data_IF_898159285509
#
_entry.id   IF_898159285509
#
_cell.length_a   1.000
_cell.length_b   1.000
_cell.length_c   1.000
_cell.angle_alpha   90.00
_cell.angle_beta   90.00
_cell.angle_gamma   90.00
#
_symmetry.space_group_name_H-M   'P 1'
#
loop_
_entity.id
_entity.type
_entity.pdbx_description
1 polymer ?
#
# COMPACT_ATOMS: atom_id res chain seq x y z
N UNK A 1 30.23 -2.82 -13.26
CA UNK A 1 30.66 -3.18 -12.14
C UNK A 1 29.59 -3.50 -11.30
N UNK A 2 29.06 -4.84 -11.36
CA UNK A 2 27.58 -4.84 -10.21
C UNK A 2 28.19 -4.78 -8.70
N UNK A 3 27.11 -3.89 -7.98
CA UNK A 3 27.33 -3.39 -6.73
C UNK A 3 26.70 -4.64 -5.78
N UNK A 4 27.32 -4.98 -4.75
CA UNK A 4 26.95 -6.42 -4.26
C UNK A 4 25.90 -5.97 -2.87
N UNK A 5 25.23 -4.74 -2.88
CA UNK A 5 24.16 -5.00 -1.77
C UNK A 5 22.58 -4.88 -2.15
N UNK A 6 22.77 -6.78 -2.22
CA UNK A 6 21.20 -6.92 -2.90
C UNK A 6 20.02 -6.86 -1.71
N UNK A 7 19.61 -5.51 -1.30
CA UNK A 7 18.51 -5.77 -0.45
C UNK A 7 17.24 -5.19 -1.84
N UNK A 8 16.03 -5.57 -1.63
CA UNK A 8 15.36 -5.19 -2.14
C UNK A 8 15.01 -4.07 -1.94
N UNK A 9 15.18 -2.87 -2.55
CA UNK A 9 14.99 -1.13 -2.47
C UNK A 9 13.78 -1.46 -2.05
N UNK A 10 12.72 -1.19 -1.22
CA UNK A 10 11.02 -1.41 -1.24
C UNK A 10 10.95 0.05 -1.34
N UNK A 11 9.85 -0.03 -2.72
CA UNK A 11 9.58 1.51 -2.88
C UNK A 11 8.57 2.28 -1.98
N UNK A 12 9.05 3.74 -2.23
CA UNK A 12 8.41 4.13 -0.69
C UNK A 12 7.09 4.57 -1.14
N UNK A 13 6.56 3.63 -1.42
CA UNK A 13 4.85 3.19 -1.53
C UNK A 13 4.30 3.07 0.05
N UNK A 14 5.14 2.02 0.51
CA UNK A 14 4.66 1.42 1.96
C UNK A 14 5.61 2.61 2.95
N UNK A 15 6.64 3.31 3.25
CA UNK A 15 7.60 3.56 3.94
C UNK A 15 7.10 4.78 4.00
N UNK A 16 6.30 5.60 3.47
CA UNK A 16 6.02 7.27 3.35
C UNK A 16 4.35 7.31 3.50
N UNK A 17 3.82 7.50 5.01
CA UNK A 17 2.31 7.81 5.25
C UNK A 17 1.77 8.70 4.58
N UNK A 18 2.05 8.30 3.37
CA UNK A 18 0.75 10.19 2.54
C UNK A 18 1.92 10.72 1.90
N UNK A 19 1.64 11.21 0.80
CA UNK A 19 2.77 12.35 0.29
C UNK A 19 2.99 13.29 1.38
N UNK A 20 1.67 13.62 2.07
CA UNK A 20 2.12 15.05 2.65
C UNK A 20 2.26 15.39 4.01
N UNK A 21 2.93 14.10 4.57
CA UNK A 21 3.75 13.61 5.96
C UNK A 21 2.41 13.92 7.33
N UNK A 22 0.82 13.74 6.66
CA UNK A 22 0.55 13.54 7.57
C UNK A 22 -1.20 12.73 7.00
N UNK A 23 -1.72 12.37 8.17
CA UNK A 23 -2.80 10.75 8.35
C UNK A 23 -3.56 11.35 6.86
N UNK A 24 -4.52 10.64 7.05
CA UNK A 24 -5.70 10.75 5.71
C UNK A 24 -6.56 11.72 6.76
N UNK A 25 -6.83 11.53 7.68
CA UNK A 25 -8.11 12.17 8.98
C UNK A 25 -7.16 13.13 8.84
N UNK A 26 -6.36 14.03 9.53
CA UNK A 26 -5.74 15.06 9.78
C UNK A 26 -5.83 16.11 8.30
N UNK A 27 -5.26 15.23 7.35
CA UNK A 27 -5.61 16.27 6.02
C UNK A 27 -7.36 16.32 5.63
N UNK A 28 -8.16 15.10 5.75
CA UNK A 28 -9.34 15.84 5.57
C UNK A 28 -9.91 16.93 6.93
N UNK A 29 -9.24 17.02 7.62
CA UNK A 29 -10.10 17.87 8.52
C UNK A 29 -9.49 19.17 8.85
N UNK A 30 -8.13 19.52 8.09
CA UNK A 30 -7.27 20.29 8.33
C UNK A 30 -6.95 21.47 6.99
N UNK A 31 -6.95 20.39 6.03
CA UNK A 31 -6.71 21.19 4.64
C UNK A 31 -8.13 20.63 3.84
N UNK A 32 -9.04 20.22 3.78
CA UNK A 32 -10.05 19.64 3.51
C UNK A 32 -9.96 18.50 2.05
N UNK A 33 -9.06 17.76 2.26
CA UNK A 33 -9.08 17.15 1.27
C UNK A 33 -7.90 17.98 0.06
N UNK A 34 -7.47 19.09 -0.13
CA UNK A 34 -6.63 19.72 -1.22
C UNK A 34 -6.13 19.49 -1.93
N UNK A 35 -4.54 18.39 -1.23
CA UNK A 35 -4.57 17.57 -2.28
C UNK A 35 -4.68 16.13 -2.64
N UNK A 36 -5.86 15.72 -2.54
CA UNK A 36 -6.24 14.27 -2.79
C UNK A 36 -6.54 14.77 -4.00
N UNK A 37 -6.60 14.16 -5.27
CA UNK A 37 -6.70 14.14 -7.03
C UNK A 37 -7.02 13.08 -7.08
N UNK A 38 -7.76 12.69 -8.60
CA UNK A 38 -8.03 11.05 -9.66
C UNK A 38 -6.75 10.86 -9.91
N UNK A 39 -6.79 9.32 -10.06
CA UNK A 39 -6.04 8.84 -10.47
C UNK A 39 -4.97 9.39 -11.63
N UNK A 40 -4.60 10.06 -11.81
CA UNK A 40 -3.66 10.51 -13.01
C UNK A 40 -3.30 9.28 -14.35
N UNK A 41 -2.91 8.03 -13.88
CA UNK A 41 -2.71 6.95 -14.30
C UNK A 41 -4.45 6.92 -15.85
N UNK A 42 -3.90 7.22 -16.76
CA UNK A 42 -4.81 6.50 -18.16
C UNK A 42 -4.75 5.43 -18.91
N UNK A 43 -3.78 4.81 -18.30
CA UNK A 43 -3.77 3.40 -18.79
C UNK A 43 -5.01 2.89 -18.91
N UNK A 44 -5.63 1.86 -19.65
CA UNK A 44 -6.38 0.59 -19.11
C UNK A 44 -6.23 -0.66 -18.65
N UNK A 45 -5.16 -0.25 -18.27
CA UNK A 45 -4.22 -1.47 -17.19
C UNK A 45 -5.29 -1.49 -15.84
N UNK A 46 -5.33 -2.78 -15.75
CA UNK A 46 -5.92 -2.86 -14.06
C UNK A 46 -5.62 -2.26 -13.04
N UNK A 47 -6.28 -1.68 -12.27
CA UNK A 47 -5.93 -0.88 -11.02
C UNK A 47 -4.82 -1.52 -9.80
N UNK A 48 -3.79 -1.28 -9.74
CA UNK A 48 -3.11 -2.20 -9.01
C UNK A 48 -3.44 -2.16 -7.60
N UNK A 49 -4.91 -1.48 -6.61
CA UNK A 49 -5.74 -1.44 -5.88
C UNK A 49 -6.22 -2.29 -5.78
N UNK A 50 -6.68 -3.02 -6.37
CA UNK A 50 -7.76 -3.80 -7.04
C UNK A 50 -7.04 -5.52 -6.96
N UNK A 51 -6.17 -5.54 -8.63
CA UNK A 51 -5.50 -6.13 -8.07
C UNK A 51 -4.52 -6.87 -6.77
N UNK A 52 -4.11 -6.28 -5.71
CA UNK A 52 -3.76 -6.11 -4.57
C UNK A 52 -4.99 -6.62 -3.89
N UNK A 53 -5.60 -6.27 -3.82
CA UNK A 53 -7.12 -6.73 -3.30
C UNK A 53 -7.80 -8.21 -3.32
N UNK A 54 -7.56 -8.00 -4.50
CA UNK A 54 -7.98 -9.56 -5.17
C UNK A 54 -7.02 -10.12 -4.59
N UNK A 55 -5.82 -10.41 -4.70
CA UNK A 55 -4.90 -11.59 -4.13
C UNK A 55 -4.57 -11.25 -2.77
N UNK A 56 -4.79 -10.69 -1.92
CA UNK A 56 -4.57 -10.48 -0.85
C UNK A 56 -6.08 -9.97 0.09
N UNK A 57 -6.75 -10.42 0.30
CA UNK A 57 -7.85 -10.20 1.20
C UNK A 57 -7.58 -10.32 2.46
N UNK A 58 -7.68 -9.06 3.65
CA UNK A 58 -7.86 -9.32 4.88
C UNK A 58 -8.48 -10.61 5.26
N UNK A 59 -9.88 -11.20 5.00
CA UNK A 59 -10.04 -12.89 5.64
C UNK A 59 -8.90 -14.07 5.06
N UNK A 60 -8.80 -13.66 3.79
CA UNK A 60 -7.34 -14.37 3.47
C UNK A 60 -6.26 -14.65 4.12
N UNK A 61 -5.64 -13.22 4.42
CA UNK A 61 -4.65 -13.31 5.36
C UNK A 61 -4.90 -13.88 6.79
N UNK A 62 -5.75 -13.56 7.14
CA UNK A 62 -6.10 -14.07 8.44
C UNK A 62 -6.83 -15.56 8.75
N UNK A 63 -7.04 -16.14 7.57
CA UNK A 63 -7.22 -17.51 7.42
C UNK A 63 -5.47 -18.39 7.34
N UNK A 64 -4.94 -17.95 6.16
CA UNK A 64 -3.35 -18.65 6.26
C UNK A 64 -2.83 -17.91 7.39
N UNK A 65 -3.10 -17.01 8.18
CA UNK A 65 -2.13 -16.86 9.65
C UNK A 65 -2.86 -18.03 10.26
N UNK A 66 -4.31 -18.08 10.55
CA UNK A 66 -4.34 -19.27 11.62
C UNK A 66 -4.05 -20.48 11.12
N UNK A 67 -3.86 -20.91 9.98
CA UNK A 67 -3.33 -22.44 9.76
C UNK A 67 -1.70 -22.39 9.61
N UNK A 68 -1.18 -21.04 9.56
CA UNK A 68 0.76 -20.71 9.53
C UNK A 68 0.84 -20.72 11.24
N UNK A 69 0.08 -20.37 12.21
CA UNK A 69 0.42 -20.27 13.43
C UNK A 69 0.38 -21.26 14.28
N UNK A 70 1.71 -21.59 15.24
CA UNK A 70 1.48 -22.66 15.80
C UNK A 70 0.46 -22.29 16.76
N UNK A 71 -0.18 -23.78 16.87
CA UNK A 71 -1.36 -23.90 17.81
C UNK A 71 -0.77 -24.01 18.97
N UNK A 72 -0.69 -23.86 20.20
CA UNK A 72 0.28 -24.27 21.49
C UNK A 72 -0.67 -23.00 22.34
#
# INVERSE_FOLDING_TARGET
MANPNGGRRLLPLLSTPHKGGRSALTCRFRCGNACAHEVANTSENAYFGDVVKEALSRRGVLRAGALGAPVS
#
